data_IF_973411428823
#
_entry.id   IF_973411428823
#
_cell.length_a   1.000
_cell.length_b   1.000
_cell.length_c   1.000
_cell.angle_alpha   90.00
_cell.angle_beta   90.00
_cell.angle_gamma   90.00
#
_symmetry.space_group_name_H-M   'P 1'
#
loop_
_entity.id
_entity.type
_entity.pdbx_description
1 polymer ?
#
# COMPACT_ATOMS: atom_id res chain seq x y z
N UNK A 1 16.11 -47.83 -21.22
CA UNK A 1 16.14 -48.37 -20.15
C UNK A 1 14.95 -49.25 -19.21
N UNK A 2 15.63 -50.20 -18.88
CA UNK A 2 14.16 -50.76 -18.01
C UNK A 2 13.94 -50.75 -16.95
N UNK A 3 13.21 -49.95 -16.50
CA UNK A 3 13.05 -49.69 -14.98
C UNK A 3 12.35 -50.64 -13.87
N UNK A 4 12.57 -51.56 -13.01
CA UNK A 4 12.83 -53.13 -12.42
C UNK A 4 11.43 -52.46 -11.11
N UNK A 5 10.61 -52.86 -11.13
CA UNK A 5 8.88 -53.14 -10.41
C UNK A 5 9.86 -53.24 -8.72
N UNK A 6 9.65 -52.09 -8.31
CA UNK A 6 9.52 -52.17 -6.97
C UNK A 6 9.15 -50.43 -5.98
N UNK A 7 8.41 -49.79 -5.36
CA UNK A 7 8.58 -49.15 -4.58
C UNK A 7 9.60 -47.60 -5.04
N UNK A 8 8.63 -47.07 -5.77
CA UNK A 8 8.39 -45.66 -5.18
C UNK A 8 10.04 -44.70 -4.77
N UNK A 9 10.83 -44.41 -5.84
CA UNK A 9 11.67 -43.52 -5.55
C UNK A 9 12.03 -43.38 -6.93
N UNK A 10 11.41 -42.77 -8.32
CA UNK A 10 12.13 -42.32 -9.39
C UNK A 10 12.14 -41.11 -9.98
N UNK A 11 11.76 -39.91 -9.10
CA UNK A 11 11.61 -38.67 -9.62
C UNK A 11 12.64 -37.43 -9.90
N UNK A 12 13.64 -37.66 -9.03
CA UNK A 12 14.93 -37.04 -9.37
C UNK A 12 15.54 -37.25 -10.31
N UNK A 13 15.76 -38.42 -11.12
CA UNK A 13 16.59 -38.22 -12.27
C UNK A 13 15.70 -37.98 -13.67
N UNK A 14 14.72 -38.06 -13.98
CA UNK A 14 14.18 -37.42 -14.99
C UNK A 14 14.01 -35.61 -15.29
N UNK A 15 14.56 -35.35 -14.18
CA UNK A 15 14.78 -33.53 -14.23
C UNK A 15 15.79 -33.34 -14.64
N UNK A 16 16.71 -34.10 -14.07
CA UNK A 16 18.24 -33.56 -14.58
C UNK A 16 18.47 -34.68 -16.22
N UNK A 17 17.92 -35.09 -16.59
CA UNK A 17 18.18 -35.71 -18.42
C UNK A 17 17.19 -35.07 -18.88
N UNK A 18 16.42 -33.84 -18.31
CA UNK A 18 15.57 -33.27 -19.49
C UNK A 18 16.57 -32.30 -19.67
N UNK A 19 17.07 -31.40 -18.54
CA UNK A 19 18.18 -30.29 -18.31
C UNK A 19 19.15 -30.51 -19.58
N UNK A 20 19.61 -31.56 -20.18
CA UNK A 20 20.63 -31.97 -20.28
C UNK A 20 20.51 -31.95 -22.68
N UNK A 21 19.10 -32.09 -22.75
CA UNK A 21 18.90 -32.14 -23.83
C UNK A 21 17.42 -31.59 -24.31
N UNK A 22 17.51 -30.45 -24.74
CA UNK A 22 16.51 -29.23 -25.13
C UNK A 22 15.78 -29.91 -26.50
N UNK A 23 14.73 -30.91 -26.58
CA UNK A 23 14.40 -31.37 -27.75
C UNK A 23 13.85 -32.93 -27.70
N UNK A 24 13.67 -33.43 -26.66
CA UNK A 24 13.10 -34.66 -26.49
C UNK A 24 11.48 -34.43 -26.01
N UNK A 25 10.42 -34.78 -27.33
CA UNK A 25 9.25 -34.94 -26.28
C UNK A 25 8.65 -36.37 -25.42
N UNK A 26 8.90 -36.23 -24.82
CA UNK A 26 8.14 -36.84 -23.31
C UNK A 26 6.57 -36.88 -23.61
N UNK A 27 6.01 -37.86 -24.07
CA UNK A 27 4.73 -38.49 -23.81
C UNK A 27 4.02 -38.98 -22.24
N UNK A 28 3.80 -38.36 -21.70
CA UNK A 28 3.04 -38.85 -20.72
C UNK A 28 1.82 -39.99 -20.63
N UNK A 29 2.17 -41.24 -20.68
CA UNK A 29 0.98 -41.86 -20.68
C UNK A 29 0.16 -41.74 -19.14
N UNK A 30 -1.36 -41.41 -19.87
CA UNK A 30 -1.74 -41.53 -18.48
C UNK A 30 -2.63 -42.35 -17.87
N UNK A 31 -1.96 -42.29 -16.58
CA UNK A 31 -2.51 -43.34 -15.65
C UNK A 31 -3.80 -42.89 -14.75
N UNK A 32 -4.68 -43.85 -14.13
CA UNK A 32 -5.62 -43.30 -13.67
C UNK A 32 -5.79 -42.57 -12.56
N UNK A 33 -6.41 -41.45 -12.54
CA UNK A 33 -7.12 -40.26 -11.35
C UNK A 33 -6.68 -40.47 -10.01
N UNK A 34 -5.12 -40.05 -9.53
CA UNK A 34 -5.27 -39.52 -8.45
C UNK A 34 -4.92 -38.19 -8.74
N UNK A 35 -5.98 -37.24 -8.35
CA UNK A 35 -6.27 -35.47 -8.05
C UNK A 35 -5.02 -34.74 -7.44
N UNK A 36 -4.64 -34.24 -7.94
CA UNK A 36 -3.12 -33.24 -7.36
C UNK A 36 -4.05 -32.36 -6.13
N UNK A 37 -4.03 -32.79 -4.63
CA UNK A 37 -4.98 -32.25 -3.76
C UNK A 37 -4.01 -31.28 -2.98
N UNK A 38 -2.90 -30.99 -3.44
CA UNK A 38 -2.32 -30.05 -2.81
C UNK A 38 -1.06 -29.14 -3.41
N UNK A 39 -1.65 -28.40 -4.68
CA UNK A 39 -0.65 -27.72 -5.47
C UNK A 39 0.22 -26.37 -4.54
N UNK A 40 -0.10 -26.19 -3.29
CA UNK A 40 0.37 -25.15 -2.06
C UNK A 40 1.63 -26.67 -1.59
N UNK A 41 1.36 -27.76 -1.28
CA UNK A 41 2.76 -28.02 -1.06
C UNK A 41 3.63 -28.37 -2.11
N UNK A 42 2.95 -28.06 -3.48
CA UNK A 42 3.99 -28.44 -4.72
C UNK A 42 4.77 -27.04 -4.96
N UNK A 43 3.79 -25.98 -4.83
CA UNK A 43 5.02 -24.51 -4.70
C UNK A 43 5.48 -24.46 -3.45
N UNK A 44 5.20 -24.94 -2.39
CA UNK A 44 6.01 -24.64 -1.24
C UNK A 44 7.77 -25.74 -1.47
N UNK A 45 7.75 -26.76 -2.01
CA UNK A 45 8.53 -28.02 -2.24
C UNK A 45 9.41 -26.98 -3.22
N UNK A 46 8.89 -26.78 -3.87
CA UNK A 46 10.00 -26.00 -5.28
C UNK A 46 11.33 -25.29 -5.14
N UNK A 47 12.23 -25.79 -4.26
CA UNK A 47 13.83 -25.38 -3.66
C UNK A 47 14.11 -25.56 -5.00
N UNK A 48 13.90 -24.74 -6.08
CA UNK A 48 14.71 -23.99 -6.95
C UNK A 48 16.49 -23.85 -7.23
N UNK A 49 17.46 -24.84 -6.75
CA UNK A 49 18.75 -24.41 -6.45
C UNK A 49 19.42 -23.83 -8.42
N UNK A 50 19.04 -22.74 -8.12
CA UNK A 50 19.73 -22.13 -9.77
C UNK A 50 21.01 -21.79 -10.04
N UNK A 51 21.98 -22.10 -9.17
CA UNK A 51 23.30 -22.09 -9.34
C UNK A 51 23.66 -20.44 -9.08
N UNK A 52 25.07 -20.32 -10.00
CA UNK A 52 25.38 -19.21 -10.14
C UNK A 52 25.59 -18.68 -11.58
N UNK A 53 24.00 -18.43 -11.88
CA UNK A 53 23.84 -17.82 -12.87
C UNK A 53 22.89 -16.47 -12.47
N UNK A 54 23.72 -15.77 -12.97
CA UNK A 54 23.50 -14.13 -12.60
C UNK A 54 23.52 -13.64 -13.81
N UNK A 55 23.03 -12.58 -14.17
CA UNK A 55 22.69 -11.81 -15.64
C UNK A 55 21.85 -12.13 -16.41
N UNK A 56 20.40 -12.58 -17.04
CA UNK A 56 19.83 -12.43 -17.77
C UNK A 56 18.58 -12.25 -17.46
N UNK A 57 18.11 -10.71 -16.88
CA UNK A 57 16.55 -10.32 -16.12
C UNK A 57 15.22 -10.36 -17.40
N UNK A 58 16.09 -10.58 -18.46
CA UNK A 58 14.44 -10.54 -19.56
C UNK A 58 14.36 -12.19 -19.86
N UNK A 59 15.02 -13.54 -19.64
CA UNK A 59 14.49 -14.65 -20.14
C UNK A 59 13.38 -15.11 -18.92
N UNK A 60 13.70 -14.11 -18.10
CA UNK A 60 12.81 -14.97 -16.41
C UNK A 60 11.56 -14.94 -16.37
N UNK A 61 11.06 -13.28 -16.85
CA UNK A 61 9.71 -13.05 -16.84
C UNK A 61 8.95 -13.65 -17.79
N UNK A 62 9.35 -13.88 -19.36
CA UNK A 62 8.95 -14.78 -19.61
C UNK A 62 8.90 -16.32 -19.47
N UNK A 63 9.66 -16.75 -18.96
CA UNK A 63 9.18 -18.30 -18.35
C UNK A 63 8.06 -18.12 -17.08
N UNK A 64 8.33 -17.18 -15.89
CA UNK A 64 6.85 -16.88 -15.58
C UNK A 64 5.55 -17.00 -16.28
N UNK A 65 5.65 -15.93 -17.04
CA UNK A 65 4.37 -15.62 -18.09
C UNK A 65 4.06 -17.34 -18.28
N UNK A 66 5.01 -17.83 -19.00
CA UNK A 66 4.76 -18.98 -19.70
C UNK A 66 4.25 -19.86 -19.19
N UNK A 67 4.92 -20.27 -17.42
CA UNK A 67 4.55 -20.97 -16.54
C UNK A 67 3.37 -20.81 -15.66
N UNK A 68 2.54 -19.39 -15.65
CA UNK A 68 1.22 -18.93 -15.32
C UNK A 68 0.07 -19.20 -16.37
N UNK A 69 0.49 -19.54 -17.60
CA UNK A 69 -0.62 -19.25 -18.96
C UNK A 69 -0.61 -20.84 -18.90
N UNK A 70 0.47 -21.67 -18.24
CA UNK A 70 0.39 -23.17 -18.67
C UNK A 70 -0.65 -23.67 -17.50
N UNK A 71 -0.15 -23.39 -16.44
CA UNK A 71 -1.28 -23.93 -14.69
C UNK A 71 -2.47 -23.09 -14.94
N UNK A 72 -2.46 -21.70 -15.70
CA UNK A 72 -4.25 -21.50 -15.93
C UNK A 72 -5.08 -22.39 -16.59
N UNK A 73 -4.12 -23.05 -17.74
CA UNK A 73 -4.88 -23.62 -18.51
C UNK A 73 -5.23 -25.28 -18.20
N UNK A 74 -4.57 -25.44 -17.21
CA UNK A 74 -4.88 -27.31 -16.83
C UNK A 74 -5.84 -26.93 -15.75
N UNK A 75 -6.30 -25.60 -14.92
CA UNK A 75 -7.27 -25.65 -13.82
C UNK A 75 -8.75 -26.51 -14.84
N UNK A 76 -9.41 -27.06 -13.53
CA UNK A 76 -10.83 -27.45 -13.62
C UNK A 76 -11.67 -26.37 -13.93
N UNK A 77 -12.42 -26.50 -15.11
CA UNK A 77 -13.44 -25.26 -15.68
C UNK A 77 -14.84 -24.98 -14.50
N UNK A 78 -14.77 -25.93 -13.85
CA UNK A 78 -16.05 -25.91 -12.34
C UNK A 78 -15.30 -25.00 -11.38
N UNK A 79 -14.19 -24.80 -11.16
CA UNK A 79 -13.72 -23.55 -10.31
C UNK A 79 -13.17 -22.04 -10.98
N UNK A 80 -13.82 -22.28 -12.36
CA UNK A 80 -13.13 -20.80 -13.24
C UNK A 80 -13.53 -19.47 -12.95
N UNK A 81 -14.37 -19.00 -12.30
CA UNK A 81 -14.82 -17.96 -12.21
C UNK A 81 -13.96 -17.12 -11.02
N UNK A 82 -14.20 -18.00 -10.07
CA UNK A 82 -13.32 -17.45 -9.14
C UNK A 82 -11.93 -17.06 -8.76
N UNK A 83 -11.00 -18.35 -9.34
CA UNK A 83 -9.77 -19.23 -8.91
C UNK A 83 -9.27 -18.12 -10.37
N UNK A 84 -9.74 -17.93 -11.60
CA UNK A 84 -9.40 -17.04 -12.24
C UNK A 84 -9.32 -15.33 -12.19
N UNK A 85 -10.21 -15.04 -11.67
CA UNK A 85 -10.53 -13.89 -11.03
C UNK A 85 -9.51 -13.35 -10.14
N UNK A 86 -8.75 -14.49 -8.99
CA UNK A 86 -7.60 -14.70 -7.91
C UNK A 86 -6.15 -14.71 -8.76
N UNK A 87 -6.34 -14.88 -10.53
CA UNK A 87 -5.09 -15.06 -10.98
C UNK A 87 -5.21 -13.69 -11.33
N UNK A 88 -3.47 -12.86 -10.61
CA UNK A 88 -3.33 -11.75 -10.38
C UNK A 88 -4.06 -10.65 -10.90
N UNK A 89 -5.26 -10.10 -9.99
CA UNK A 89 -5.64 -8.62 -9.67
C UNK A 89 -4.19 -8.29 -9.15
N UNK A 90 -3.47 -7.14 -10.14
CA UNK A 90 -2.41 -6.81 -9.46
C UNK A 90 -2.92 -5.71 -9.15
N UNK A 91 -2.41 -5.86 -7.47
CA UNK A 91 -3.50 -4.65 -6.61
C UNK A 91 -2.89 -3.28 -7.59
N UNK A 92 -3.58 -2.31 -8.08
CA UNK A 92 -3.10 -0.69 -7.80
C UNK A 92 -3.42 0.17 -6.92
N UNK A 93 -2.22 0.13 -6.96
CA UNK A 93 -2.23 1.54 -5.55
C UNK A 93 -1.29 2.70 -5.76
N UNK A 94 -2.03 3.57 -4.87
CA UNK A 94 -1.43 5.19 -5.72
C UNK A 94 -0.94 5.35 -4.43
N UNK A 95 0.75 5.63 -4.33
CA UNK A 95 1.56 5.63 -2.87
C UNK A 95 1.65 8.02 -3.03
N UNK A 96 1.18 8.55 -2.24
CA UNK A 96 1.60 9.81 -1.84
C UNK A 96 2.90 9.67 -0.99
N UNK A 97 3.96 10.17 -1.67
CA UNK A 97 4.90 10.47 -1.03
C UNK A 97 5.54 11.71 -1.23
N UNK A 98 4.81 12.40 0.44
CA UNK A 98 5.21 13.86 0.69
C UNK A 98 5.51 13.92 1.88
N UNK A 99 6.41 15.02 1.94
CA UNK A 99 7.09 15.49 3.20
C UNK A 99 8.41 16.38 3.08
N UNK A 100 9.47 17.04 3.37
CA UNK A 100 10.71 17.32 3.27
C UNK A 100 11.49 16.04 2.43
N UNK A 101 12.04 16.37 1.20
CA UNK A 101 13.06 15.44 1.16
C UNK A 101 14.93 15.77 1.27
N UNK A 102 14.80 15.57 2.46
CA UNK A 102 15.70 15.58 3.00
C UNK A 102 16.89 14.37 3.22
N UNK A 103 16.06 13.83 2.78
CA UNK A 103 17.01 11.96 2.86
C UNK A 103 16.21 11.10 1.55
N UNK A 104 15.31 11.51 0.93
CA UNK A 104 15.36 10.90 0.00
C UNK A 104 15.98 10.75 -1.30
N UNK A 105 16.38 11.66 -1.73
CA UNK A 105 17.47 11.29 -3.05
C UNK A 105 18.68 10.79 -2.51
N UNK A 106 18.75 9.96 -1.29
CA UNK A 106 19.87 9.25 -0.68
C UNK A 106 19.94 7.98 -1.56
N UNK A 107 20.85 7.52 -1.97
CA UNK A 107 21.16 6.62 -2.64
C UNK A 107 21.02 5.16 -1.31
N UNK A 108 20.97 5.03 -0.09
CA UNK A 108 20.86 3.95 0.50
C UNK A 108 19.06 3.67 0.47
N UNK A 109 18.81 5.19 0.81
CA UNK A 109 17.14 5.36 0.79
C UNK A 109 16.30 4.62 -0.55
N UNK A 110 16.73 5.24 -1.36
CA UNK A 110 16.19 5.01 -2.88
C UNK A 110 16.80 3.66 -3.22
N UNK A 111 17.33 2.64 -3.02
CA UNK A 111 17.73 1.78 -2.67
C UNK A 111 16.71 0.54 -1.84
N UNK A 112 16.63 0.84 -0.59
CA UNK A 112 15.70 0.53 0.45
C UNK A 112 14.28 0.52 -0.61
N UNK A 113 14.04 1.65 -0.27
CA UNK A 113 12.85 2.27 -0.86
C UNK A 113 12.00 1.06 -2.18
N UNK A 114 12.89 0.90 -3.32
CA UNK A 114 12.65 0.05 -4.13
C UNK A 114 12.79 -1.42 -3.91
N UNK A 115 13.60 -1.76 -2.90
CA UNK A 115 13.92 -3.48 -2.63
C UNK A 115 13.08 -3.63 -1.95
N UNK A 116 12.63 -2.76 -0.70
CA UNK A 116 11.51 -3.49 1.03
C UNK A 116 10.37 -2.54 0.03
N UNK A 117 10.06 -1.36 -0.38
CA UNK A 117 8.89 -0.89 -0.21
C UNK A 117 8.01 -1.41 -1.50
N UNK A 118 8.99 -0.50 -2.23
CA UNK A 118 8.23 -0.82 -4.19
C UNK A 118 7.32 -2.08 -4.23
N UNK A 119 6.88 -2.31 -5.22
CA UNK A 119 5.54 -3.27 -5.54
C UNK A 119 5.14 -3.00 -6.47
N UNK A 120 4.95 -4.55 -7.58
CA UNK A 120 3.99 -4.27 -9.25
C UNK A 120 2.51 -3.96 -8.22
N UNK A 121 2.61 -3.04 -9.39
CA UNK A 121 1.06 -1.77 -9.53
C UNK A 121 1.39 -0.69 -8.42
N UNK A 122 2.28 -0.29 -7.74
CA UNK A 122 2.40 0.98 -7.00
C UNK A 122 2.82 2.03 -8.13
N UNK A 123 2.23 2.85 -8.19
CA UNK A 123 2.30 4.26 -8.72
C UNK A 123 2.64 5.19 -8.05
N UNK A 124 3.66 6.79 -8.26
CA UNK A 124 3.92 7.34 -6.71
C UNK A 124 3.66 8.79 -7.20
N UNK A 125 3.12 9.16 -6.95
CA UNK A 125 2.59 10.85 -6.35
C UNK A 125 3.19 11.62 -5.52
N UNK A 126 4.18 12.39 -6.02
CA UNK A 126 5.46 13.13 -5.60
C UNK A 126 5.12 14.64 -5.02
N UNK A 127 4.81 14.59 -3.57
CA UNK A 127 4.68 16.28 -3.39
C UNK A 127 5.41 16.92 -2.41
N UNK A 128 6.03 18.04 -3.05
CA UNK A 128 7.72 18.09 -1.66
C UNK A 128 7.85 19.87 -2.08
N UNK A 129 8.45 20.75 -1.06
CA UNK A 129 9.36 21.90 -0.74
C UNK A 129 9.94 22.43 -2.20
N UNK A 130 10.31 21.30 -3.01
CA UNK A 130 11.56 21.80 -3.86
C UNK A 130 11.34 21.21 -5.30
N UNK A 131 12.21 21.64 -6.32
CA UNK A 131 12.31 20.68 -7.46
C UNK A 131 13.19 19.39 -7.10
N UNK A 132 12.50 18.52 -8.02
CA UNK A 132 13.24 16.67 -7.59
C UNK A 132 13.73 16.64 -8.64
N UNK A 133 15.10 16.23 -8.86
CA UNK A 133 15.19 15.22 -9.67
C UNK A 133 15.63 13.84 -9.38
N UNK A 134 14.62 13.52 -10.69
CA UNK A 134 14.01 11.74 -10.30
C UNK A 134 14.89 10.95 -11.45
N UNK A 135 15.87 11.82 -12.23
CA UNK A 135 16.20 10.99 -13.58
C UNK A 135 17.36 9.89 -12.52
N UNK A 136 17.60 10.01 -11.27
CA UNK A 136 18.61 9.23 -10.63
C UNK A 136 17.76 7.72 -10.00
N UNK A 137 16.96 8.27 -9.79
CA UNK A 137 15.56 7.69 -8.53
C UNK A 137 15.13 6.25 -9.10
N UNK A 138 15.64 5.43 -8.29
CA UNK A 138 15.55 3.62 -8.50
C UNK A 138 13.62 3.79 -9.01
N UNK A 139 12.93 4.51 -8.40
CA UNK A 139 11.39 4.87 -8.35
C UNK A 139 10.73 5.64 -9.68
N UNK A 140 11.95 6.59 -9.80
CA UNK A 140 11.31 7.41 -11.03
C UNK A 140 10.49 7.03 -11.92
N UNK A 141 10.78 6.07 -12.36
CA UNK A 141 10.03 5.43 -13.56
C UNK A 141 8.33 4.95 -13.15
N UNK A 142 8.54 4.84 -12.24
CA UNK A 142 6.99 4.86 -11.64
C UNK A 142 6.09 5.67 -11.18
N UNK A 143 6.71 6.90 -11.04
CA UNK A 143 6.70 8.45 -10.49
C UNK A 143 5.02 9.24 -11.71
N UNK A 144 4.31 9.39 -11.57
CA UNK A 144 3.11 9.60 -12.18
C UNK A 144 3.33 11.32 -12.46
N UNK A 145 3.39 11.83 -10.79
CA UNK A 145 3.50 13.49 -11.21
C UNK A 145 4.65 13.72 -9.94
N UNK A 146 5.01 14.84 -10.28
CA UNK A 146 6.04 15.88 -9.33
C UNK A 146 5.37 17.24 -9.26
N UNK A 147 4.85 17.18 -7.86
CA UNK A 147 4.51 18.67 -7.44
C UNK A 147 5.10 19.11 -6.52
N UNK A 148 5.71 20.67 -6.58
CA UNK A 148 6.49 21.56 -6.15
C UNK A 148 5.44 22.67 -4.84
N UNK A 149 5.11 22.41 -3.74
CA UNK A 149 4.49 22.95 -2.94
C UNK A 149 5.24 24.06 -2.44
N UNK A 150 5.54 25.48 -3.76
CA UNK A 150 6.54 26.20 -3.04
C UNK A 150 6.00 27.71 -2.16
N UNK A 151 4.59 27.44 -3.00
CA UNK A 151 3.64 28.51 -1.96
C UNK A 151 3.11 28.23 -0.32
N UNK A 152 3.82 29.16 0.35
CA UNK A 152 3.60 29.35 1.92
C UNK A 152 2.18 29.94 1.75
N UNK A 153 0.54 29.99 1.59
CA UNK A 153 -0.25 30.31 1.93
C UNK A 153 -0.44 29.89 3.41
N UNK A 154 -0.18 28.24 4.21
CA UNK A 154 -0.58 28.41 5.30
C UNK A 154 -0.32 29.13 6.51
N UNK A 155 1.03 30.08 6.76
CA UNK A 155 1.50 30.96 7.74
C UNK A 155 -0.22 32.06 7.37
N UNK A 156 -0.87 32.14 7.06
CA UNK A 156 -1.89 32.47 6.92
C UNK A 156 -3.25 32.40 7.77
N UNK A 157 -2.93 31.35 6.96
CA UNK A 157 -4.02 30.11 8.13
C UNK A 157 -3.37 30.17 9.61
N UNK A 158 -2.24 29.90 9.67
CA UNK A 158 -2.41 29.36 11.47
C UNK A 158 -2.00 31.11 12.24
N UNK A 159 -2.08 32.01 11.64
CA UNK A 159 -1.92 33.69 12.46
C UNK A 159 -3.17 33.66 13.20
N UNK A 160 -4.43 33.01 12.58
CA UNK A 160 -5.71 33.37 12.82
C UNK A 160 -6.44 32.77 14.22
N UNK A 161 -5.98 31.23 14.70
CA UNK A 161 -6.42 30.68 16.07
C UNK A 161 -6.00 31.20 17.31
N UNK A 162 -6.61 31.36 18.09
CA UNK A 162 -6.59 31.22 19.31
C UNK A 162 -5.41 30.68 20.18
N UNK A 163 -4.63 30.68 21.12
CA UNK A 163 -3.83 30.26 21.52
C UNK A 163 -4.36 28.86 22.66
N UNK A 164 -3.56 27.92 22.18
CA UNK A 164 -3.70 26.01 22.05
C UNK A 164 -5.14 25.76 21.41
N UNK A 165 -5.46 26.46 20.30
CA UNK A 165 -6.40 25.82 19.75
C UNK A 165 -6.25 25.13 18.43
N UNK A 166 -4.55 26.00 17.99
CA UNK A 166 -4.28 24.86 16.95
C UNK A 166 -3.31 24.02 17.22
N UNK A 167 -3.51 22.76 16.41
CA UNK A 167 -3.04 21.29 16.46
C UNK A 167 -1.06 21.91 15.92
N UNK A 168 -0.45 20.58 15.75
CA UNK A 168 1.18 21.07 15.70
C UNK A 168 1.12 22.10 14.28
N UNK A 169 1.60 22.84 14.23
CA UNK A 169 1.99 24.22 13.59
C UNK A 169 2.55 23.90 12.39
N UNK A 170 3.46 23.45 12.82
CA UNK A 170 4.82 22.72 12.18
C UNK A 170 4.80 21.57 11.02
N UNK A 171 3.37 20.57 11.27
CA UNK A 171 2.93 19.74 10.51
C UNK A 171 1.84 20.39 9.20
N UNK A 172 1.29 21.61 9.39
CA UNK A 172 0.49 22.36 8.61
C UNK A 172 0.97 21.99 6.81
N UNK A 173 2.58 22.69 7.07
CA UNK A 173 2.84 22.16 5.54
C UNK A 173 2.97 21.21 4.92
N UNK A 174 2.98 19.87 5.66
CA UNK A 174 3.61 18.72 5.03
C UNK A 174 2.17 18.49 4.80
N UNK A 175 1.20 18.22 5.30
CA UNK A 175 -0.30 17.61 5.57
C UNK A 175 -1.39 18.60 3.97
N UNK A 176 -0.85 19.95 3.46
CA UNK A 176 -1.26 20.51 2.48
C UNK A 176 -0.69 19.60 1.50
N UNK A 177 0.30 19.78 1.35
CA UNK A 177 1.25 18.60 0.40
C UNK A 177 0.35 17.62 -0.47
N UNK A 178 -0.44 17.03 0.59
CA UNK A 178 -1.23 15.72 0.84
C UNK A 178 -2.80 15.73 -0.28
N UNK A 179 -2.89 17.03 -0.07
CA UNK A 179 -4.15 17.29 -0.71
C UNK A 179 -3.53 17.57 -2.84
N UNK A 180 -2.41 18.63 -2.63
CA UNK A 180 -1.83 18.22 -3.99
C UNK A 180 -1.67 16.37 -4.44
N UNK A 181 -1.34 15.37 -3.73
CA UNK A 181 -1.70 14.29 -4.33
C UNK A 181 -3.07 13.88 -4.44
N UNK A 182 -4.40 13.94 -3.61
CA UNK A 182 -5.13 13.89 -3.51
C UNK A 182 -5.64 13.79 -5.17
N UNK A 183 -5.73 15.21 -5.83
CA UNK A 183 -5.81 16.17 -6.55
C UNK A 183 -5.24 15.28 -8.06
N UNK A 184 -3.43 15.04 -7.76
CA UNK A 184 -3.24 14.04 -9.23
C UNK A 184 -3.21 12.68 -8.96
N UNK A 185 -3.78 12.03 -7.98
CA UNK A 185 -4.52 10.95 -8.23
C UNK A 185 -5.45 10.78 -9.08
N UNK A 186 -6.64 11.66 -8.40
CA UNK A 186 -7.97 12.22 -8.59
C UNK A 186 -7.94 11.87 -10.09
N UNK A 187 -6.91 13.16 -11.49
CA UNK A 187 -6.85 14.03 -12.25
C UNK A 187 -6.22 12.28 -13.07
N UNK A 188 -5.15 11.58 -12.40
CA UNK A 188 -4.65 10.69 -13.62
C UNK A 188 -6.05 9.29 -13.25
N UNK A 189 -6.64 8.95 -12.30
CA UNK A 189 -7.33 8.04 -12.48
C UNK A 189 -8.46 8.57 -13.55
N UNK A 190 -9.16 10.04 -13.53
CA UNK A 190 -10.13 9.94 -14.76
C UNK A 190 -9.14 10.13 -15.95
N UNK A 191 -7.87 10.61 -16.27
CA UNK A 191 -7.06 10.67 -17.45
C UNK A 191 -7.18 9.22 -17.67
N UNK A 192 -6.70 8.12 -17.67
CA UNK A 192 -6.36 6.78 -17.35
C UNK A 192 -7.98 5.92 -17.61
N UNK A 193 -8.71 6.07 -17.17
CA UNK A 193 -10.28 5.69 -17.28
C UNK A 193 -9.73 4.23 -16.67
N UNK A 194 -9.14 4.63 -15.58
CA UNK A 194 -9.04 3.69 -14.33
C UNK A 194 -9.29 4.16 -12.67
N UNK A 195 -9.29 3.02 -11.66
CA UNK A 195 -9.58 3.45 -10.23
C UNK A 195 -8.56 2.69 -9.43
N UNK A 196 -7.68 2.98 -8.63
CA UNK A 196 -6.83 2.27 -7.59
C UNK A 196 -7.42 1.63 -6.40
N UNK A 197 -7.31 0.78 -5.71
CA UNK A 197 -7.96 -0.38 -5.29
C UNK A 197 -7.49 0.10 -3.81
N UNK A 198 -6.37 0.73 -4.00
CA UNK A 198 -5.57 1.41 -2.26
C UNK A 198 -5.05 2.56 -2.20
N UNK A 199 -5.12 3.66 -1.95
CA UNK A 199 -4.29 4.62 -1.57
C UNK A 199 -3.17 4.07 -0.51
N UNK A 200 -2.22 4.99 -0.49
CA UNK A 200 -0.74 4.52 0.70
C UNK A 200 -0.46 5.96 0.69
N UNK A 201 -0.10 6.26 2.01
CA UNK A 201 0.49 7.95 2.41
C UNK A 201 1.45 7.89 3.06
N UNK A 202 3.04 7.96 2.34
CA UNK A 202 4.67 7.49 3.22
C UNK A 202 4.84 8.81 3.02
N UNK A 203 5.73 8.92 3.99
CA UNK A 203 7.10 9.84 4.41
C UNK A 203 8.26 9.86 3.22
N UNK A 204 8.73 10.29 2.25
CA UNK A 204 9.81 10.50 1.46
C UNK A 204 11.73 9.71 2.66
N UNK A 205 11.23 9.82 3.89
CA UNK A 205 12.72 10.24 4.69
C UNK A 205 12.50 8.75 5.48
N UNK A 206 12.10 7.71 5.40
CA UNK A 206 11.69 6.68 5.74
C UNK A 206 12.92 5.42 5.34
N UNK A 207 13.78 4.70 6.04
CA UNK A 207 14.03 3.74 5.56
C UNK A 207 13.51 2.98 5.89
N UNK A 208 13.96 1.82 5.15
CA UNK A 208 13.11 0.46 5.21
C UNK A 208 14.15 -0.61 5.36
N UNK A 209 14.06 -1.18 6.81
CA UNK A 209 14.99 -2.15 6.65
C UNK A 209 15.02 -3.60 6.32
N UNK A 210 13.54 -3.63 6.02
CA UNK A 210 12.76 -5.20 5.92
C UNK A 210 11.40 -4.89 4.74
N UNK A 211 11.29 -6.19 4.21
CA UNK A 211 10.10 -5.82 3.34
C UNK A 211 9.04 -5.32 3.84
N UNK A 212 8.72 -4.32 3.65
CA UNK A 212 7.25 -3.59 3.73
C UNK A 212 5.59 -4.02 3.30
N UNK A 213 5.16 -4.40 4.12
CA UNK A 213 3.58 -5.35 3.82
C UNK A 213 3.04 -4.44 2.87
N UNK A 214 2.35 -5.42 2.09
CA UNK A 214 1.56 -4.65 0.60
C UNK A 214 0.46 -3.60 1.66
N UNK A 215 -0.24 -3.12 0.95
CA UNK A 215 -1.76 -2.17 1.13
C UNK A 215 -2.82 -2.59 1.65
N UNK A 216 -2.79 -4.55 1.10
CA UNK A 216 -3.90 -4.66 1.85
C UNK A 216 -3.54 -5.85 3.02
N UNK A 217 -2.27 -5.94 2.91
CA UNK A 217 -1.80 -7.20 3.95
C UNK A 217 -1.90 -5.92 5.12
N UNK A 218 -1.20 -4.31 5.43
CA UNK A 218 -1.22 -3.47 6.19
C UNK A 218 -2.79 -3.33 6.89
N UNK A 219 -3.76 -3.34 5.81
CA UNK A 219 -5.27 -3.57 6.07
C UNK A 219 -5.83 -4.63 6.82
N UNK A 220 -5.51 -5.40 6.66
CA UNK A 220 -5.94 -6.75 6.94
C UNK A 220 -4.96 -7.38 8.30
N UNK A 221 -4.16 -7.13 8.32
CA UNK A 221 -3.16 -7.44 9.89
C UNK A 221 -3.25 -6.69 10.96
N UNK A 222 -3.31 -5.32 10.64
CA UNK A 222 -2.94 -4.19 11.52
C UNK A 222 -4.82 -3.26 11.92
N UNK A 223 -5.74 -3.75 10.81
CA UNK A 223 -6.67 -3.07 10.57
C UNK A 223 -7.85 -3.71 10.28
N UNK A 224 -8.38 -5.05 11.03
CA UNK A 224 -8.69 -6.09 10.22
C UNK A 224 -10.70 -5.46 10.44
N UNK A 225 -10.77 -5.61 8.96
CA UNK A 225 -12.39 -5.48 8.52
C UNK A 225 -12.21 -3.44 8.74
N UNK A 226 -11.48 -3.27 8.67
CA UNK A 226 -11.10 -1.77 8.87
C UNK A 226 -10.89 -0.88 7.17
N UNK A 227 -11.01 -0.09 7.02
CA UNK A 227 -10.95 0.79 5.69
C UNK A 227 -9.60 2.11 5.55
N UNK A 228 -9.18 2.13 6.34
CA UNK A 228 -7.78 3.20 7.00
C UNK A 228 -7.44 2.63 7.96
N UNK A 229 -6.06 2.26 8.05
CA UNK A 229 -5.14 2.61 9.15
C UNK A 229 -4.06 4.31 8.90
N UNK A 230 -3.83 4.31 9.91
CA UNK A 230 -3.27 5.80 9.90
C UNK A 230 -2.07 5.09 11.31
N UNK A 231 -0.89 5.00 11.35
CA UNK A 231 0.49 4.71 11.78
C UNK A 231 0.89 6.13 12.04
N UNK A 232 0.60 7.31 12.60
CA UNK A 232 1.13 8.26 13.56
C UNK A 232 0.92 9.39 11.68
N UNK A 233 1.39 10.18 11.89
CA UNK A 233 1.75 11.50 10.37
C UNK A 233 2.80 10.28 9.78
N UNK A 234 3.28 9.41 9.84
CA UNK A 234 4.49 8.82 9.19
C UNK A 234 3.90 7.49 8.11
N UNK A 235 2.91 6.66 8.36
CA UNK A 235 2.42 6.16 7.27
C UNK A 235 1.10 6.06 7.32
N UNK A 236 0.13 5.72 6.20
CA UNK A 236 -1.35 5.80 6.29
C UNK A 236 -1.78 4.89 4.95
N UNK A 237 -2.53 4.10 4.85
CA UNK A 237 -3.27 3.68 3.96
C UNK A 237 -4.99 3.10 4.21
N UNK A 238 -5.13 3.40 2.98
CA UNK A 238 -6.87 3.58 2.88
C UNK A 238 -7.43 2.51 1.43
N UNK A 239 -8.57 1.76 1.89
CA UNK A 239 -8.94 1.49 -0.07
C UNK A 239 -9.64 3.31 -0.66
N UNK A 240 -9.27 3.07 -1.55
CA UNK A 240 -9.66 4.32 -2.42
C UNK A 240 -10.84 5.28 -1.92
N UNK A 241 -11.83 4.11 -1.13
CA UNK A 241 -13.31 5.33 -1.64
C UNK A 241 -13.01 6.23 -0.07
N UNK A 242 -11.83 5.64 0.65
CA UNK A 242 -11.03 6.40 1.91
C UNK A 242 -9.82 7.51 1.51
N UNK A 243 -9.70 7.83 0.44
CA UNK A 243 -8.36 8.54 -0.24
C UNK A 243 -8.76 9.76 1.17
N UNK A 244 -9.90 11.00 0.68
CA UNK A 244 -9.89 11.85 1.60
C UNK A 244 -9.60 11.92 3.25
N UNK A 245 -9.73 10.62 3.79
CA UNK A 245 -9.78 10.65 5.46
C UNK A 245 -7.71 10.52 5.35
N UNK A 246 -7.03 9.93 4.43
CA UNK A 246 -5.70 10.06 4.81
C UNK A 246 -5.62 11.07 4.26
N UNK A 247 -5.70 12.05 3.07
CA UNK A 247 -5.28 12.90 2.44
C UNK A 247 -5.52 14.09 2.38
N UNK A 248 -6.84 14.55 2.53
CA UNK A 248 -7.53 16.10 2.81
C UNK A 248 -8.16 16.18 4.19
N UNK A 249 -8.89 15.13 5.41
CA UNK A 249 -8.59 15.45 6.68
C UNK A 249 -7.98 15.65 7.04
N UNK A 250 -6.41 15.61 7.34
CA UNK A 250 -5.33 15.99 7.93
C UNK A 250 -5.46 17.73 7.65
N UNK A 251 -5.41 18.06 6.50
CA UNK A 251 -5.55 19.02 6.28
C UNK A 251 -6.14 20.18 6.88
N UNK A 252 -7.54 20.08 7.26
CA UNK A 252 -8.78 20.46 8.13
C UNK A 252 -8.22 20.02 9.56
N UNK A 253 -7.88 19.23 9.88
CA UNK A 253 -7.38 18.76 11.56
C UNK A 253 -6.64 19.88 11.71
N UNK A 254 -4.80 19.93 10.88
CA UNK A 254 -3.99 21.12 11.20
C UNK A 254 -4.08 22.09 10.91
N UNK A 255 -5.31 22.11 10.15
CA UNK A 255 -4.94 23.90 9.71
C UNK A 255 -6.61 24.75 10.33
N UNK A 256 -7.64 24.39 10.74
CA UNK A 256 -8.56 24.74 11.74
C UNK A 256 -8.29 25.03 13.13
N UNK A 257 -8.95 25.78 14.18
CA UNK A 257 -9.26 25.95 15.45
C UNK A 257 -10.13 25.20 15.72
N UNK A 258 -9.74 24.46 16.85
CA UNK A 258 -10.62 23.14 17.64
C UNK A 258 -10.20 24.03 19.18
N UNK A 259 -11.92 24.19 19.63
CA UNK A 259 -12.28 24.30 21.16
C UNK A 259 -11.67 23.09 22.42
N UNK A 260 -12.10 23.76 22.89
CA UNK A 260 -12.39 22.88 24.13
C UNK A 260 -13.18 21.67 23.93
N UNK A 261 -14.59 21.87 23.31
CA UNK A 261 -15.74 20.72 23.75
C UNK A 261 -15.08 20.15 22.46
N UNK A 262 -14.66 20.45 21.32
CA UNK A 262 -14.23 19.78 19.95
C UNK A 262 -13.13 18.56 20.32
N UNK A 263 -12.25 19.31 21.48
CA UNK A 263 -10.98 18.22 21.87
C UNK A 263 -11.78 17.15 22.96
N UNK A 264 -12.79 17.95 23.88
CA UNK A 264 -12.84 16.76 24.35
C UNK A 264 -14.00 15.76 23.88
N UNK A 265 -14.56 15.88 22.56
CA UNK A 265 -15.39 14.52 21.97
C UNK A 265 -14.31 13.93 21.79
N UNK A 266 -13.04 14.63 20.52
CA UNK A 266 -12.01 13.95 20.06
C UNK A 266 -11.09 13.24 21.18
N UNK A 267 -11.20 13.30 22.43
CA UNK A 267 -10.05 12.95 23.21
C UNK A 267 -10.78 11.88 23.83
N UNK A 268 -12.26 11.42 23.82
CA UNK A 268 -12.97 10.69 24.57
C UNK A 268 -13.20 11.61 26.09
N UNK A 269 -12.61 12.57 26.23
CA UNK A 269 -11.94 12.85 27.90
C UNK A 269 -12.57 14.27 28.22
N UNK A 270 -12.92 14.81 29.20
CA UNK A 270 -13.02 16.66 29.62
C UNK A 270 -12.05 17.00 29.38
N UNK A 271 -11.68 18.22 28.62
CA UNK A 271 -10.73 19.04 28.78
C UNK A 271 -11.53 20.12 29.35
N UNK A 272 -10.66 20.53 30.29
CA UNK A 272 -11.35 22.32 31.01
C UNK A 272 -10.31 23.49 30.31
N UNK A 273 -9.57 23.36 29.76
CA UNK A 273 -8.51 24.19 29.31
C UNK A 273 -7.75 23.53 27.98
N UNK A 274 -6.97 24.73 27.19
CA UNK A 274 -6.37 24.35 26.31
C UNK A 274 -4.87 24.99 26.22
N UNK A 275 -3.43 24.53 26.35
CA UNK A 275 -1.97 24.63 26.46
C UNK A 275 -1.46 25.41 25.30
N UNK A 276 -0.99 26.37 25.32
CA UNK A 276 0.09 26.90 24.20
C UNK A 276 0.16 25.88 23.15
N UNK A 277 0.64 24.92 23.59
CA UNK A 277 2.25 24.06 23.17
C UNK A 277 2.08 22.82 22.92
N UNK A 278 0.67 22.19 23.51
CA UNK A 278 0.39 20.85 23.65
C UNK A 278 -1.10 20.68 23.42
N UNK A 279 -1.15 19.77 22.00
CA UNK A 279 -2.35 19.05 22.21
C UNK A 279 -2.79 18.18 23.23
N UNK A 280 -4.26 18.33 23.69
CA UNK A 280 -4.35 17.82 24.20
C UNK A 280 -4.74 15.93 24.37
N UNK A 281 -4.44 15.80 23.34
CA UNK A 281 -4.65 14.32 22.67
C UNK A 281 -3.78 14.07 21.33
N UNK A 282 -3.71 13.13 20.84
CA UNK A 282 -3.23 12.64 19.62
C UNK A 282 -3.75 13.44 18.54
N UNK A 283 -3.22 13.93 17.44
CA UNK A 283 -3.89 14.60 16.37
C UNK A 283 -4.52 13.75 15.35
N UNK A 284 -4.33 12.21 15.44
CA UNK A 284 -4.97 11.81 14.56
C UNK A 284 -6.84 11.59 15.01
N UNK A 285 -6.82 11.80 16.84
CA UNK A 285 -8.48 11.96 17.16
C UNK A 285 -8.82 12.81 16.53
N UNK A 286 -8.97 13.95 16.07
CA UNK A 286 -9.35 14.93 15.45
C UNK A 286 -9.59 14.60 13.88
N UNK A 287 -9.04 13.86 12.88
CA UNK A 287 -8.91 13.07 11.93
C UNK A 287 -10.50 12.21 12.01
N UNK A 288 -10.31 11.41 12.99
CA UNK A 288 -11.41 10.99 13.03
C UNK A 288 -12.53 11.41 13.56
N UNK A 289 -12.74 12.29 14.60
CA UNK A 289 -13.43 13.30 14.83
C UNK A 289 -14.36 14.21 13.20
N UNK A 290 -13.80 14.54 12.59
CA UNK A 290 -13.98 15.06 11.19
C UNK A 290 -14.72 13.73 10.11
N UNK A 291 -14.00 12.54 10.01
CA UNK A 291 -14.51 11.44 9.55
C UNK A 291 -16.25 11.33 10.08
N UNK A 292 -16.16 11.28 11.31
CA UNK A 292 -17.75 10.83 12.06
C UNK A 292 -18.47 11.72 11.63
N UNK A 293 -18.90 12.67 11.76
CA UNK A 293 -19.45 13.89 11.41
C UNK A 293 -19.98 13.22 9.75
N UNK A 294 -19.15 13.22 9.11
CA UNK A 294 -19.64 12.78 7.22
C UNK A 294 -20.37 11.70 7.45
N UNK A 295 -21.50 11.25 8.37
CA UNK A 295 -22.53 10.60 8.84
C UNK A 295 -21.64 8.71 7.64
N UNK A 296 -20.57 8.72 7.78
CA UNK A 296 -20.02 7.30 7.34
C UNK A 296 -18.91 6.59 8.15
N UNK A 297 -19.07 6.39 8.96
CA UNK A 297 -17.78 5.82 9.98
C UNK A 297 -19.05 5.47 10.78
N UNK A 298 -18.62 3.91 11.05
CA UNK A 298 -19.15 2.89 11.77
C UNK A 298 -18.37 2.24 12.89
N UNK A 299 -17.48 2.77 13.50
CA UNK A 299 -16.32 2.73 14.60
C UNK A 299 -15.19 3.06 14.15
N UNK A 300 -14.15 3.86 15.41
CA UNK A 300 -12.98 3.57 15.20
C UNK A 300 -12.22 2.54 16.69
N UNK A 301 -10.53 2.68 16.22
CA UNK A 301 -9.87 1.81 17.24
C UNK A 301 -8.73 3.13 17.36
N UNK A 302 -8.05 3.26 18.50
CA UNK A 302 -6.91 4.16 18.46
C UNK A 302 -6.58 3.09 19.91
N UNK A 303 -5.32 2.50 19.49
CA UNK A 303 -4.08 2.19 20.06
C UNK A 303 -2.96 3.69 20.52
N UNK A 304 -2.53 3.13 21.47
CA UNK A 304 -1.20 3.80 21.63
C UNK A 304 0.15 2.89 22.22
N UNK A 305 1.05 3.04 21.33
CA UNK A 305 2.17 2.18 22.08
C UNK A 305 2.73 3.17 23.11
N UNK A 306 3.78 1.92 23.34
CA UNK A 306 5.24 2.26 24.51
C UNK A 306 5.53 3.86 24.85
N UNK A 307 6.05 4.01 23.02
CA UNK A 307 6.79 4.87 22.35
C UNK A 307 5.91 6.47 22.29
N UNK A 308 4.94 6.51 23.12
CA UNK A 308 3.50 7.70 22.57
C UNK A 308 3.08 8.00 21.17
N UNK A 309 3.75 7.03 19.82
CA UNK A 309 2.84 6.96 18.70
C UNK A 309 1.70 6.81 18.94
N UNK A 310 0.82 7.20 18.28
CA UNK A 310 -0.76 6.98 17.72
C UNK A 310 -1.40 6.25 16.87
N UNK A 311 -1.29 4.86 16.80
CA UNK A 311 -2.14 4.17 15.51
C UNK A 311 -3.45 4.18 16.08
N UNK A 312 -4.36 5.03 14.75
CA UNK A 312 -5.75 5.10 14.08
C UNK A 312 -6.19 4.08 13.42
N UNK A 313 -7.23 2.96 13.65
CA UNK A 313 -7.88 2.14 12.93
C UNK A 313 -9.27 2.67 12.33
N UNK A 314 -9.69 2.65 11.29
CA UNK A 314 -11.13 3.30 10.88
C UNK A 314 -12.01 2.42 10.26
N UNK A 315 -12.89 1.88 11.09
CA UNK A 315 -14.16 1.11 10.32
C UNK A 315 -15.60 1.85 9.72
N UNK A 316 -15.72 2.24 8.07
CA UNK A 316 -16.54 2.78 7.52
C UNK A 316 -17.68 2.20 7.35
N UNK A 317 -19.21 2.46 7.44
CA UNK A 317 -20.06 2.21 6.80
C UNK A 317 -20.00 2.17 5.95
N UNK A 318 -20.46 0.92 4.97
CA UNK A 318 -20.62 0.43 3.72
C UNK A 318 -21.51 1.32 3.20
N UNK A 319 -21.60 2.14 2.52
CA UNK A 319 -22.71 2.92 1.70
C UNK A 319 -22.74 1.89 0.80
N UNK A 320 -23.47 0.85 0.59
CA UNK A 320 -24.32 0.82 -0.44
C UNK A 320 -24.15 1.57 -1.46
N UNK A 321 -23.09 1.64 -2.68
CA UNK A 321 -23.04 2.63 -3.51
C UNK A 321 -23.85 1.88 -4.67
N UNK A 322 -25.31 2.21 -4.25
CA UNK A 322 -26.43 1.96 -5.05
C UNK A 322 -26.72 3.37 -5.59
N UNK A 323 -25.77 3.59 -6.53
CA UNK A 323 -26.13 4.77 -7.53
C UNK A 323 -27.11 4.47 -8.55
N UNK A 324 -28.29 4.51 -8.59
CA UNK A 324 -28.89 5.06 -10.01
C UNK A 324 -28.08 5.21 -10.47
N UNK A 325 -27.98 4.67 -12.01
CA UNK A 325 -28.01 5.50 -13.00
C UNK A 325 -29.28 5.67 -13.95
N UNK A 326 -29.85 7.28 -14.23
CA UNK A 326 -30.66 7.77 -14.43
C UNK A 326 -29.82 8.74 -15.51
#
# INVERSE_FOLDING_TARGET
MRCLRGRGHCYPLLAAWWLVHPGASVRLAAGPKQGFRDLSALITNLNLDLGPMGARDVEFEGLLDGLFDKVLLSADPSHGPALARRVAHVERVAVCLSGQLRTFLDDDVQAGFAEYFHRPGYEYFISTDEDVDLSKSSIGRYVQSVTVNNTGPDHELMKKCPTGTLMHRFLLPMVSRYVACHNEITALEHKKGIRYDYVLRARPDHLFLDAFPSAADLLERFAPGRDVLLLDDHIAVARRQKMGTILLTPLRAYGECHDVAEWSVACNKTITHLHDKKSPCCPMRMVAKYEENSAAVAGYEFTTNLFGSCTLALKVKNRDNRCFFR
#
